data_IF_699530687769
#
_entry.id   IF_699530687769
#
_cell.length_a   1.000
_cell.length_b   1.000
_cell.length_c   1.000
_cell.angle_alpha   90.00
_cell.angle_beta   90.00
_cell.angle_gamma   90.00
#
_symmetry.space_group_name_H-M   'P 1'
#
loop_
_entity.id
_entity.type
_entity.pdbx_description
1 polymer ?
#
# COMPACT_ATOMS: atom_id res chain seq x y z
N UNK A 1 -6.99 -9.85 -7.71
CA UNK A 1 -7.86 -10.76 -5.96
C UNK A 1 -6.76 -11.48 -5.91
N UNK A 2 -6.72 -11.19 -4.36
CA UNK A 2 -5.56 -12.77 -3.64
C UNK A 2 -7.17 -13.54 -3.20
N UNK A 3 -6.68 -14.78 -4.24
CA UNK A 3 -8.04 -15.99 -3.89
C UNK A 3 -7.36 -16.63 -2.26
N UNK A 4 -8.00 -16.40 -1.12
CA UNK A 4 -7.92 -17.29 0.01
C UNK A 4 -6.64 -16.42 0.89
N UNK A 5 -6.85 -15.11 1.02
CA UNK A 5 -6.02 -14.19 2.21
C UNK A 5 -7.60 -13.74 2.73
N UNK A 6 -7.54 -13.33 4.16
CA UNK A 6 -8.23 -13.14 4.97
C UNK A 6 -7.79 -11.68 5.08
N UNK A 7 -9.12 -10.60 5.40
CA UNK A 7 -8.49 -9.22 5.75
C UNK A 7 -7.40 -8.62 6.60
N UNK A 8 -7.25 -9.94 7.85
CA UNK A 8 -5.62 -10.17 8.73
C UNK A 8 -4.64 -10.34 8.31
N UNK A 9 -4.42 -10.72 7.15
CA UNK A 9 -3.68 -11.16 6.40
C UNK A 9 -2.71 -10.16 4.96
N UNK A 10 -3.03 -9.04 5.09
CA UNK A 10 -3.36 -7.99 4.21
C UNK A 10 -3.10 -6.66 4.70
N UNK A 11 -2.08 -6.47 4.15
CA UNK A 11 -1.42 -4.98 4.49
C UNK A 11 -2.22 -3.93 3.08
N UNK A 12 -2.52 -2.84 3.26
CA UNK A 12 -2.97 -1.94 2.63
C UNK A 12 -1.92 -0.27 2.26
N UNK A 13 -1.54 -0.02 1.53
CA UNK A 13 -0.94 0.65 1.28
C UNK A 13 -1.88 2.12 -0.41
N UNK A 14 -2.67 2.74 0.55
CA UNK A 14 -3.90 3.89 0.17
C UNK A 14 -3.38 5.11 -0.41
N UNK A 15 -3.60 5.65 -0.90
CA UNK A 15 -3.47 7.34 -1.33
C UNK A 15 -4.03 8.03 0.01
N UNK A 16 -5.62 8.12 -0.20
CA UNK A 16 -6.22 9.30 0.35
C UNK A 16 -6.77 9.14 1.73
N UNK A 17 -7.48 7.32 1.32
CA UNK A 17 -8.21 7.51 2.77
C UNK A 17 -7.95 5.78 3.08
N UNK A 18 -8.60 5.41 4.29
CA UNK A 18 -8.26 3.93 4.94
C UNK A 18 -9.70 3.24 3.80
N UNK A 19 -9.82 1.95 4.22
CA UNK A 19 -11.01 0.83 3.25
C UNK A 19 -11.67 0.82 5.15
N UNK A 20 -12.99 0.44 5.20
CA UNK A 20 -13.63 -0.41 5.83
C UNK A 20 -13.06 -1.78 6.55
N UNK A 21 -12.92 -2.76 5.34
CA UNK A 21 -12.87 -3.55 5.29
C UNK A 21 -11.68 -4.44 5.67
N UNK A 22 -10.62 -3.47 6.17
CA UNK A 22 -9.42 -4.07 7.01
C UNK A 22 -8.87 -2.89 8.15
N UNK A 23 -8.37 -3.35 8.87
CA UNK A 23 -7.95 -3.09 10.48
C UNK A 23 -7.26 -1.94 10.20
N UNK A 24 -7.45 -0.68 10.57
CA UNK A 24 -6.69 0.76 10.49
C UNK A 24 -5.92 0.43 10.67
N UNK A 25 -5.05 -0.53 11.74
CA UNK A 25 -3.46 -0.71 11.83
C UNK A 25 -2.69 -1.16 11.00
N UNK A 26 -3.34 -2.15 10.33
CA UNK A 26 -2.72 -2.26 8.39
C UNK A 26 -2.49 -1.74 7.42
N UNK A 27 -3.14 -0.37 7.43
CA UNK A 27 -3.35 0.25 6.38
C UNK A 27 -2.44 1.77 6.52
N UNK A 28 -1.78 2.06 5.60
CA UNK A 28 -1.15 3.30 5.23
C UNK A 28 -1.84 3.94 4.44
N UNK A 29 -2.28 5.05 4.57
CA UNK A 29 -2.45 6.52 3.59
C UNK A 29 -1.20 7.25 3.25
N UNK A 30 -0.97 7.36 2.32
CA UNK A 30 -0.15 8.19 1.76
C UNK A 30 -0.12 9.69 1.86
N UNK A 31 -1.26 10.04 1.53
CA UNK A 31 -1.63 10.94 1.44
C UNK A 31 -3.61 11.86 1.49
N UNK A 32 -3.44 12.14 2.32
CA UNK A 32 -5.25 12.52 2.89
C UNK A 32 -5.19 13.74 2.04
N UNK A 33 -4.55 14.67 1.55
CA UNK A 33 -5.09 15.55 0.83
C UNK A 33 -5.14 15.20 -0.68
N UNK A 34 -4.13 13.98 -0.97
CA UNK A 34 -4.00 13.84 -2.34
C UNK A 34 -3.21 14.45 -3.01
N UNK A 35 -1.60 15.16 -2.56
CA UNK A 35 -0.36 15.69 -2.95
C UNK A 35 0.39 14.24 -3.62
N UNK A 36 0.67 14.22 -4.51
CA UNK A 36 1.63 13.00 -4.70
C UNK A 36 3.26 13.33 -4.25
N UNK A 37 3.47 14.96 -4.15
CA UNK A 37 4.60 14.94 -3.52
C UNK A 37 4.66 14.67 -1.80
N UNK A 38 3.60 14.80 -1.35
CA UNK A 38 3.47 14.13 0.19
C UNK A 38 3.81 12.70 -0.05
N UNK A 39 2.45 11.90 -0.62
CA UNK A 39 2.41 10.75 -0.92
C UNK A 39 3.93 9.67 -1.36
N UNK A 40 4.84 10.55 -2.28
CA UNK A 40 5.99 9.96 -2.53
C UNK A 40 6.73 10.47 -1.46
N UNK A 41 6.88 11.59 -0.81
CA UNK A 41 7.58 11.21 0.55
C UNK A 41 7.33 10.42 1.61
N UNK A 42 5.94 10.19 1.64
CA UNK A 42 5.22 8.61 2.55
C UNK A 42 5.98 7.72 2.25
N UNK A 43 5.99 7.71 1.40
CA UNK A 43 5.86 6.08 0.37
C UNK A 43 7.01 5.10 1.27
N UNK A 44 8.03 5.24 1.41
CA UNK A 44 9.14 4.37 1.74
C UNK A 44 9.00 3.95 3.34
N UNK A 45 8.38 5.41 4.09
CA UNK A 45 7.85 4.79 5.71
C UNK A 45 6.73 3.97 5.68
N UNK A 46 5.63 4.69 5.02
CA UNK A 46 4.48 3.53 5.12
C UNK A 46 5.10 1.73 4.84
N UNK A 47 5.91 1.86 3.33
CA UNK A 47 6.05 0.16 3.12
C UNK A 47 6.85 -0.49 4.24
N UNK A 48 8.03 0.38 5.11
CA UNK A 48 8.70 -0.03 6.62
C UNK A 48 7.73 -0.45 7.28
N UNK A 49 6.72 0.01 7.54
CA UNK A 49 5.50 0.03 8.56
C UNK A 49 4.65 -0.94 8.51
N UNK A 50 4.30 -1.05 7.34
CA UNK A 50 3.60 -2.40 6.68
C UNK A 50 4.62 -3.90 6.62
N UNK A 51 6.09 -3.89 6.32
CA UNK A 51 6.68 -5.00 6.67
C UNK A 51 6.82 -5.16 8.11
N UNK A 52 7.28 -4.63 9.06
CA UNK A 52 6.86 -4.25 9.93
C UNK A 52 6.05 -5.15 10.25
N UNK A 53 4.92 -5.00 10.38
CA UNK A 53 3.52 -5.17 10.65
C UNK A 53 3.20 -7.14 9.99
N UNK A 54 4.08 -7.24 8.62
CA UNK A 54 3.70 -8.59 8.14
C UNK A 54 4.94 -9.71 9.05
N UNK A 55 6.08 -8.71 9.18
CA UNK A 55 7.03 -9.52 10.21
C UNK A 55 6.10 -9.96 12.01
N UNK A 56 5.17 -9.27 12.32
CA UNK A 56 4.68 -9.24 13.53
C UNK A 56 3.42 -10.22 13.75
N UNK A 57 2.73 -9.74 12.41
CA UNK A 57 1.46 -10.55 12.34
C UNK A 57 1.10 -11.00 11.40
N UNK A 58 1.86 -11.37 10.28
CA UNK A 58 2.01 -12.79 9.36
C UNK A 58 0.89 -11.88 8.57
N UNK A 59 1.16 -10.77 8.01
CA UNK A 59 0.53 -10.42 6.51
C UNK A 59 1.48 -10.60 5.67
N UNK A 60 0.37 -11.27 4.74
CA UNK A 60 1.16 -12.14 3.64
C UNK A 60 0.46 -11.20 2.40
N UNK A 61 0.61 -10.30 2.38
CA UNK A 61 0.10 -9.22 1.23
C UNK A 61 0.31 -7.75 1.38
N UNK A 62 0.94 -6.67 0.31
CA UNK A 62 0.25 -5.41 0.39
C UNK A 62 -0.83 -5.46 -0.50
N UNK A 63 -1.56 -4.97 -0.76
CA UNK A 63 -2.41 -4.06 -1.66
C UNK A 63 -2.25 -2.69 -1.86
N UNK A 64 -2.51 -2.44 -2.98
CA UNK A 64 -2.59 -0.70 -3.25
C UNK A 64 -3.33 -0.81 -4.49
N UNK A 65 -3.68 0.52 -4.53
CA UNK A 65 -4.40 1.74 -5.91
C UNK A 65 -3.06 1.84 -6.75
N UNK A 66 -3.68 2.09 -8.11
CA UNK A 66 -2.83 2.84 -8.75
C UNK A 66 -2.93 4.66 -8.14
N UNK A 67 -2.20 5.24 -8.15
CA UNK A 67 -1.87 6.73 -8.24
C UNK A 67 -2.13 6.95 -9.30
N UNK A 68 -2.52 8.32 -9.38
CA UNK A 68 -2.88 9.37 -10.68
C UNK A 68 -1.49 9.13 -11.60
N UNK A 69 -1.60 8.38 -12.91
CA UNK A 69 -0.83 8.74 -14.18
C UNK A 69 -0.31 9.91 -14.70
N UNK A 70 0.05 10.36 -13.90
CA UNK A 70 0.61 11.98 -13.92
C UNK A 70 2.32 12.28 -13.33
N UNK A 71 2.78 12.58 -13.67
CA UNK A 71 3.95 13.55 -12.76
C UNK A 71 4.45 12.18 -11.73
N UNK A 72 4.82 12.49 -10.55
CA UNK A 72 5.20 11.65 -9.18
C UNK A 72 4.32 10.70 -9.53
N UNK A 73 3.15 10.49 -9.48
CA UNK A 73 2.12 9.12 -9.47
C UNK A 73 2.80 8.38 -10.63
N UNK A 74 2.97 8.62 -11.59
CA UNK A 74 3.58 7.54 -12.56
C UNK A 74 4.84 6.73 -12.13
N UNK A 75 5.38 7.70 -11.64
CA UNK A 75 7.39 6.85 -11.12
C UNK A 75 6.75 5.94 -9.59
N UNK A 76 5.54 6.79 -9.01
CA UNK A 76 4.89 5.47 -7.69
C UNK A 76 4.56 4.70 -8.43
N UNK A 77 3.84 4.53 -9.37
CA UNK A 77 3.29 3.27 -10.08
C UNK A 77 4.19 2.39 -10.57
N UNK A 78 4.98 2.87 -11.30
CA UNK A 78 6.38 2.19 -11.69
C UNK A 78 6.88 1.53 -10.78
N UNK A 79 7.69 2.17 -9.53
CA UNK A 79 8.02 2.12 -8.42
C UNK A 79 7.60 0.49 -7.99
N UNK A 80 6.04 0.64 -7.48
CA UNK A 80 5.02 -0.56 -7.03
C UNK A 80 4.74 -1.73 -7.65
N UNK A 81 5.17 -1.26 -9.20
CA UNK A 81 4.95 -2.74 -10.07
C UNK A 81 6.16 -3.44 -10.20
N UNK A 82 8.00 -2.61 -10.43
CA UNK A 82 8.82 -3.26 -10.19
C UNK A 82 9.27 -3.97 -8.79
N UNK A 83 8.36 -3.78 -7.58
CA UNK A 83 7.98 -4.47 -5.70
C UNK A 83 6.87 -5.38 -5.98
N UNK A 84 6.05 -5.25 -6.67
CA UNK A 84 4.87 -6.34 -7.20
C UNK A 84 5.54 -7.86 -7.91
N UNK A 85 5.33 -8.56 -7.16
CA UNK A 85 5.21 -9.95 -7.46
C UNK A 85 3.81 -10.67 -7.53
N UNK A 86 3.82 -11.14 -8.72
CA UNK A 86 2.44 -11.99 -8.54
C UNK A 86 2.27 -13.56 -8.90
N UNK A 87 2.63 -14.28 -7.92
CA UNK A 87 2.31 -15.34 -8.34
C UNK A 87 1.84 -16.22 -9.73
N UNK A 88 2.44 -16.76 -10.16
CA UNK A 88 2.18 -17.44 -10.84
C UNK A 88 0.53 -18.69 -10.84
#
# INVERSE_FOLDING_TARGET
RARGLSPEQVGLLLFRAPLAEVPPDQQEVLSMSGDLNEAARNLFAALRRLDALAASRGLRAIFTQKFPERGLGRAINDRLRRASFRPA
#
